data_IF_473942736501
#
_entry.id   IF_473942736501
#
_cell.length_a   1.000
_cell.length_b   1.000
_cell.length_c   1.000
_cell.angle_alpha   90.00
_cell.angle_beta   90.00
_cell.angle_gamma   90.00
#
_symmetry.space_group_name_H-M   'P 1'
#
loop_
_entity.id
_entity.type
_entity.pdbx_description
1 polymer ?
#
# COMPACT_ATOMS: atom_id res chain seq x y z
N UNK A 1 11.78 6.83 12.74
CA UNK A 1 10.83 6.52 11.28
C UNK A 1 10.01 5.12 11.53
N UNK A 2 8.89 5.34 11.21
CA UNK A 2 7.53 4.21 11.46
C UNK A 2 7.28 3.37 10.23
N UNK A 3 7.81 1.78 10.30
CA UNK A 3 7.26 0.81 8.83
C UNK A 3 6.21 -0.23 9.20
N UNK A 4 6.05 -0.38 7.88
CA UNK A 4 5.04 -1.43 7.97
C UNK A 4 5.04 -2.03 6.73
N UNK A 5 4.17 -3.48 6.58
CA UNK A 5 4.36 -4.32 5.35
C UNK A 5 2.88 -4.84 5.27
N UNK A 6 2.67 -5.14 3.52
CA UNK A 6 1.67 -5.51 3.45
C UNK A 6 2.15 -6.74 2.70
N UNK A 7 1.11 -7.99 2.82
CA UNK A 7 1.34 -9.31 1.57
C UNK A 7 -0.29 -9.50 1.43
N UNK A 8 -0.39 -10.88 0.77
CA UNK A 8 -1.53 -11.43 0.20
C UNK A 8 -1.81 -12.71 1.23
N UNK A 9 -2.56 -12.88 1.48
CA UNK A 9 -2.85 -13.70 2.32
C UNK A 9 -3.51 -14.93 1.49
N UNK A 10 -2.42 -15.68 1.87
CA UNK A 10 -2.65 -16.84 1.01
C UNK A 10 -3.81 -18.14 1.70
N UNK A 11 -3.25 -18.03 3.07
CA UNK A 11 -3.92 -19.10 3.62
C UNK A 11 -4.04 -18.74 5.12
N UNK A 12 -4.82 -19.11 5.89
CA UNK A 12 -5.08 -18.91 7.34
C UNK A 12 -3.88 -18.64 8.07
N UNK A 13 -2.71 -19.66 8.08
CA UNK A 13 -1.64 -20.32 8.79
C UNK A 13 -0.19 -19.30 8.17
N UNK A 14 -0.38 -19.13 6.93
CA UNK A 14 0.42 -17.86 6.58
C UNK A 14 0.34 -16.14 6.78
N UNK A 15 -1.26 -16.21 6.72
CA UNK A 15 -1.71 -14.85 7.09
C UNK A 15 -1.09 -14.65 8.56
N UNK A 16 -1.44 -15.83 9.50
CA UNK A 16 -0.96 -15.20 10.89
C UNK A 16 0.83 -15.37 11.42
N UNK A 17 0.70 -16.36 10.83
CA UNK A 17 2.80 -16.39 10.66
C UNK A 17 3.30 -15.17 10.41
N UNK A 18 2.27 -14.14 9.07
CA UNK A 18 2.93 -12.87 8.97
C UNK A 18 2.44 -11.90 9.97
N UNK A 19 1.46 -11.75 10.40
CA UNK A 19 0.81 -11.25 11.64
C UNK A 19 1.79 -10.88 12.84
N UNK A 20 2.06 -12.29 13.25
CA UNK A 20 2.66 -12.64 14.48
C UNK A 20 4.25 -12.08 14.35
N UNK A 21 4.83 -12.37 12.77
CA UNK A 21 6.20 -11.76 12.91
C UNK A 21 5.89 -10.28 12.57
N UNK A 22 5.58 -9.71 12.23
CA UNK A 22 5.14 -8.27 12.36
C UNK A 22 4.89 -7.20 14.11
N UNK A 23 4.03 -8.15 14.48
CA UNK A 23 4.29 -8.06 16.05
C UNK A 23 5.41 -7.95 16.59
N UNK A 24 5.98 -9.01 16.29
CA UNK A 24 7.28 -10.08 17.26
C UNK A 24 8.24 -8.63 17.02
N UNK A 25 8.84 -8.47 15.73
CA UNK A 25 9.48 -7.59 15.18
C UNK A 25 9.58 -5.81 15.46
N UNK A 26 8.47 -5.63 16.34
CA UNK A 26 7.75 -4.41 16.34
C UNK A 26 7.19 -3.49 14.86
N UNK A 27 7.20 -4.05 13.84
CA UNK A 27 6.53 -3.14 13.10
C UNK A 27 5.87 -2.35 13.18
N UNK A 28 5.17 -1.47 12.69
CA UNK A 28 4.47 -0.21 13.46
C UNK A 28 3.21 -0.32 12.76
N UNK A 29 2.60 -1.24 11.55
CA UNK A 29 1.34 -1.85 10.70
C UNK A 29 1.84 -3.08 10.04
N UNK A 30 0.77 -4.15 9.88
CA UNK A 30 0.26 -4.90 9.05
C UNK A 30 -0.43 -4.82 7.98
N UNK A 31 -0.43 -5.00 6.81
CA UNK A 31 -1.77 -4.91 5.75
C UNK A 31 -1.78 -5.87 5.40
N UNK A 32 -2.93 -6.02 4.30
CA UNK A 32 -3.66 -7.18 4.13
C UNK A 32 -4.33 -6.21 2.62
N UNK A 33 -3.50 -7.45 1.64
CA UNK A 33 -3.99 -6.93 -0.08
C UNK A 33 -5.25 -7.32 0.15
N UNK A 34 -6.06 -6.78 -1.12
CA UNK A 34 -7.62 -7.62 -1.30
C UNK A 34 -7.41 -7.47 -3.00
N UNK A 35 -7.37 -8.84 -3.19
CA UNK A 35 -7.16 -9.03 -4.79
C UNK A 35 -7.85 -10.66 -4.84
N UNK A 36 -9.14 -10.69 -5.06
CA UNK A 36 -10.04 -11.36 -5.01
C UNK A 36 -9.63 -12.61 -6.86
N UNK A 37 -9.31 -13.86 -6.83
CA UNK A 37 -8.68 -14.72 -7.43
C UNK A 37 -7.30 -14.79 -7.08
N UNK A 38 -6.85 -14.14 -6.24
CA UNK A 38 -5.27 -14.33 -6.02
C UNK A 38 -4.91 -14.86 -4.79
N UNK A 39 -6.08 -13.94 -3.42
CA UNK A 39 -5.51 -14.47 -2.43
C UNK A 39 -7.38 -14.25 -1.88
N UNK A 40 -6.75 -14.45 -0.25
CA UNK A 40 -8.24 -14.58 0.54
C UNK A 40 -8.81 -13.61 0.73
N UNK A 41 -10.07 -13.43 1.12
CA UNK A 41 -10.72 -12.59 1.27
C UNK A 41 -10.56 -11.41 2.77
N UNK A 42 -9.89 -10.32 2.38
CA UNK A 42 -9.35 -9.57 2.99
C UNK A 42 -9.93 -9.14 4.59
N UNK A 43 -10.77 -9.46 5.07
CA UNK A 43 -11.44 -9.36 6.04
C UNK A 43 -11.32 -10.17 7.06
N UNK A 44 -11.53 -11.28 6.58
CA UNK A 44 -11.28 -13.08 7.24
C UNK A 44 -9.64 -12.77 7.59
N UNK A 45 -8.85 -12.15 6.62
CA UNK A 45 -7.59 -12.10 7.23
C UNK A 45 -7.45 -10.90 7.81
N UNK A 46 -7.68 -9.71 7.88
CA UNK A 46 -7.65 -9.01 9.01
C UNK A 46 -8.08 -9.83 10.17
N UNK A 47 -9.42 -10.33 10.33
CA UNK A 47 -10.05 -11.13 11.93
C UNK A 47 -8.80 -12.14 12.24
N UNK A 48 -7.99 -12.94 11.02
CA UNK A 48 -6.89 -13.65 11.91
C UNK A 48 -6.42 -12.93 12.02
N UNK A 49 -5.66 -11.85 11.90
CA UNK A 49 -4.27 -11.13 12.34
C UNK A 49 -4.68 -10.59 13.51
N UNK A 50 -5.88 -9.89 13.81
CA UNK A 50 -6.24 -9.57 14.61
C UNK A 50 -6.30 -10.21 16.16
N UNK A 51 -6.67 -11.36 16.01
CA UNK A 51 -7.03 -12.89 17.05
C UNK A 51 -5.37 -13.16 17.38
N UNK A 52 -4.51 -13.11 16.60
CA UNK A 52 -2.90 -13.50 16.85
C UNK A 52 -2.23 -12.26 17.49
N UNK A 53 -2.50 -11.31 17.11
CA UNK A 53 -1.70 -10.20 17.14
C UNK A 53 -2.66 -8.90 18.64
N UNK A 54 -1.63 -7.67 18.91
CA UNK A 54 -2.16 -7.29 20.50
C UNK A 54 -1.95 -6.16 20.10
N UNK A 55 -1.04 -5.60 19.36
CA UNK A 55 -0.13 -4.10 19.44
C UNK A 55 -0.07 -3.68 18.12
N UNK A 56 -0.13 -4.39 17.15
CA UNK A 56 0.51 -3.75 15.69
C UNK A 56 -0.62 -3.42 15.01
N UNK A 57 -0.62 -2.35 14.24
CA UNK A 57 -1.69 -1.77 13.46
C UNK A 57 -2.08 -2.52 12.27
N UNK A 58 -3.16 -3.04 11.95
CA UNK A 58 -3.98 -3.32 11.21
C UNK A 58 -4.65 -3.11 10.09
N UNK A 59 -4.14 -3.25 8.81
CA UNK A 59 -4.80 -2.11 7.27
C UNK A 59 -4.77 -2.89 6.50
N UNK A 60 -6.18 -2.27 5.65
CA UNK A 60 -6.26 -3.61 4.20
C UNK A 60 -5.18 -2.78 3.52
N UNK A 61 -4.78 -3.18 2.37
CA UNK A 61 -3.32 -2.20 1.77
C UNK A 61 -3.58 -2.87 0.39
N UNK A 62 -4.27 -2.71 -0.29
CA UNK A 62 -5.85 -1.98 -0.40
C UNK A 62 -7.02 -2.44 -0.71
N UNK A 63 -8.37 -2.04 0.10
CA UNK A 63 -9.41 -2.65 -0.92
C UNK A 63 -9.57 -1.20 -1.62
N UNK A 64 -11.38 -1.57 -1.91
CA UNK A 64 -11.72 -0.64 -3.21
C UNK A 64 -13.32 -0.35 -3.07
N UNK A 65 -14.10 0.55 -3.37
CA UNK A 65 -14.77 0.55 -3.65
C UNK A 65 -16.16 0.13 -4.86
N UNK A 66 -15.90 -0.91 -5.22
CA UNK A 66 -16.16 -1.58 -6.61
C UNK A 66 -16.69 -2.80 -6.38
N UNK A 67 -15.72 -3.21 -5.82
CA UNK A 67 -16.29 -5.33 -5.11
C UNK A 67 -16.96 -5.24 -4.46
N UNK A 68 -16.90 -4.55 -3.11
CA UNK A 68 -18.23 -4.10 -2.47
C UNK A 68 -18.79 -2.93 -2.64
N UNK A 69 -20.10 -3.29 -1.23
CA UNK A 69 -20.96 -1.65 -0.99
C UNK A 69 -19.88 -0.58 -0.54
N UNK A 70 -19.86 0.47 -0.43
CA UNK A 70 -19.26 1.39 0.76
C UNK A 70 -19.75 0.72 1.83
N UNK A 71 -20.97 0.87 2.46
CA UNK A 71 -21.73 0.40 3.28
C UNK A 71 -21.68 -0.73 4.10
N UNK A 72 -21.13 -1.66 3.43
CA UNK A 72 -20.81 -3.30 4.07
C UNK A 72 -19.22 -2.83 3.99
N UNK A 73 -18.33 -2.67 3.76
CA UNK A 73 -16.81 -1.91 3.86
C UNK A 73 -16.94 -1.51 5.31
N UNK A 74 -17.49 -0.32 5.64
CA UNK A 74 -17.70 0.43 6.80
C UNK A 74 -18.15 -0.76 7.87
N UNK A 75 -19.04 -1.46 7.44
CA UNK A 75 -19.35 -2.16 8.52
C UNK A 75 -18.14 -3.24 8.94
N UNK A 76 -17.35 -3.46 7.71
CA UNK A 76 -16.58 -4.81 7.96
C UNK A 76 -15.43 -4.45 8.63
N UNK A 77 -14.75 -2.98 8.39
CA UNK A 77 -13.70 -2.04 8.87
C UNK A 77 -13.99 -1.97 10.49
N UNK A 78 -14.95 -1.48 10.36
CA UNK A 78 -15.88 -1.30 12.22
C UNK A 78 -15.50 -2.66 13.51
N UNK A 79 -16.24 -3.55 12.02
CA UNK A 79 -15.93 -4.91 13.18
C UNK A 79 -14.55 -5.50 13.13
N UNK A 80 -13.53 -5.24 12.64
CA UNK A 80 -12.29 -5.26 12.70
C UNK A 80 -11.76 -5.05 13.72
N UNK A 81 -12.26 -3.66 13.86
CA UNK A 81 -11.50 -2.44 14.97
C UNK A 81 -12.15 -2.57 15.95
N UNK A 82 -13.48 -3.54 16.15
CA UNK A 82 -13.72 -3.79 17.47
C UNK A 82 -13.25 -4.94 17.62
N UNK A 83 -12.91 -5.79 17.20
CA UNK A 83 -12.00 -7.10 17.22
C UNK A 83 -10.59 -7.11 17.80
N UNK A 84 -9.91 -6.79 16.94
CA UNK A 84 -8.81 -5.86 16.99
C UNK A 84 -8.48 -4.25 18.30
N UNK A 85 -9.51 -3.93 18.98
CA UNK A 85 -9.06 -2.91 20.19
C UNK A 85 -9.12 -1.87 19.31
N UNK A 86 -8.91 -1.58 18.08
CA UNK A 86 -9.00 -0.12 17.65
C UNK A 86 -7.52 0.28 17.21
N UNK A 87 -7.04 -1.40 16.43
CA UNK A 87 -5.96 -0.91 15.32
C UNK A 87 -6.31 -1.30 14.22
N UNK A 88 -7.42 -0.95 13.91
CA UNK A 88 -7.63 -0.92 12.53
C UNK A 88 -7.59 0.65 11.50
N UNK A 89 -7.05 -0.20 10.11
CA UNK A 89 -6.93 1.12 9.30
C UNK A 89 -7.21 0.66 8.10
N UNK A 90 -8.59 1.44 7.58
CA UNK A 90 -9.13 1.08 6.49
C UNK A 90 -8.42 1.93 5.07
N UNK A 91 -7.62 1.14 4.41
CA UNK A 91 -6.83 1.59 3.48
C UNK A 91 -8.22 1.15 1.94
N UNK A 92 -7.99 2.60 1.20
CA UNK A 92 -8.96 2.78 -0.25
C UNK A 92 -8.07 2.96 -1.07
N UNK A 93 -8.23 2.15 -2.23
CA UNK A 93 -7.86 2.74 -3.53
C UNK A 93 -8.65 2.75 -4.73
N UNK A 94 -8.59 3.00 -5.51
CA UNK A 94 -9.50 2.70 -7.29
C UNK A 94 -9.65 1.41 -7.28
N UNK A 95 -9.04 0.79 -7.09
CA UNK A 95 -9.04 -0.98 -7.13
C UNK A 95 -8.76 -1.47 -8.26
N UNK A 96 -7.11 -1.38 -9.05
CA UNK A 96 -6.50 -2.38 -10.10
C UNK A 96 -7.06 -3.33 -10.00
N UNK A 97 -6.01 -4.49 -9.66
CA UNK A 97 -5.94 -5.88 -9.66
C UNK A 97 -7.35 -6.68 -9.15
N UNK A 98 -7.84 -6.28 -7.98
CA UNK A 98 -8.86 -6.27 -7.21
C UNK A 98 -10.23 -6.71 -8.23
N UNK A 99 -10.46 -5.32 -8.70
CA UNK A 99 -11.66 -4.65 -9.49
C UNK A 99 -11.26 -5.70 -11.06
N UNK A 100 -10.03 -5.62 -11.53
CA UNK A 100 -10.11 -6.09 -12.72
C UNK A 100 -10.28 -7.78 -12.92
N UNK A 101 -10.09 -8.68 -11.57
CA UNK A 101 -9.79 -9.67 -11.43
C UNK A 101 -11.69 -10.17 -11.66
N UNK A 102 -12.29 -9.36 -11.47
CA UNK A 102 -13.96 -9.71 -11.00
C UNK A 102 -14.52 -8.97 -12.56
N UNK A 103 -14.09 -8.36 -13.68
CA UNK A 103 -14.40 -7.93 -14.64
C UNK A 103 -15.04 -6.56 -14.56
N UNK A 104 -14.36 -5.60 -13.54
CA UNK A 104 -14.90 -4.00 -13.38
C UNK A 104 -14.22 -3.21 -13.82
N UNK A 105 -14.60 -2.15 -13.43
CA UNK A 105 -13.87 -0.84 -13.99
C UNK A 105 -13.51 -0.10 -12.91
N UNK A 106 -11.76 0.16 -12.66
CA UNK A 106 -11.64 0.87 -11.61
C UNK A 106 -12.58 2.40 -10.85
N UNK A 107 -12.23 2.61 -9.62
CA UNK A 107 -13.07 3.83 -9.22
C UNK A 107 -12.32 5.14 -9.78
N UNK A 108 -12.92 5.81 -10.64
CA UNK A 108 -12.25 7.38 -10.98
C UNK A 108 -12.01 8.43 -9.64
N UNK A 109 -11.07 10.02 -10.11
CA UNK A 109 -10.65 10.43 -8.83
C UNK A 109 -12.10 11.12 -8.13
N UNK A 110 -13.12 11.00 -8.75
CA UNK A 110 -14.41 12.04 -8.00
C UNK A 110 -15.11 10.59 -7.41
N UNK A 111 -14.92 9.68 -7.59
CA UNK A 111 -15.76 8.28 -6.95
C UNK A 111 -14.60 7.61 -5.59
N UNK A 112 -13.86 8.33 -6.13
CA UNK A 112 -12.85 7.98 -5.09
C UNK A 112 -12.96 8.71 -3.98
N UNK A 113 -12.97 10.42 -3.93
CA UNK A 113 -13.19 11.23 -3.17
C UNK A 113 -14.55 11.37 -2.41
N UNK A 114 -15.61 11.06 -2.89
CA UNK A 114 -17.00 10.19 -2.61
C UNK A 114 -16.96 9.23 -1.68
N UNK A 115 -16.47 8.42 -1.96
CA UNK A 115 -16.27 7.29 -1.21
C UNK A 115 -15.37 7.27 0.41
N UNK A 116 -14.02 8.12 -0.10
CA UNK A 116 -13.82 8.32 1.19
C UNK A 116 -14.20 8.99 2.11
N UNK A 117 -14.80 10.17 1.60
CA UNK A 117 -15.57 11.18 2.41
C UNK A 117 -16.92 10.01 3.15
N UNK A 118 -17.40 9.27 2.40
CA UNK A 118 -18.93 8.64 2.82
C UNK A 118 -18.03 7.60 4.45
N UNK A 119 -17.15 7.20 4.02
CA UNK A 119 -16.44 6.07 4.78
C UNK A 119 -15.81 6.85 5.33
N UNK A 120 -15.07 7.74 6.26
CA UNK A 120 -14.80 8.76 7.10
C UNK A 120 -16.29 8.84 8.04
N UNK A 121 -16.85 9.88 7.21
CA UNK A 121 -18.08 9.89 8.32
C UNK A 121 -18.92 8.57 9.13
N UNK A 122 -19.16 7.81 7.82
CA UNK A 122 -19.23 6.38 8.90
C UNK A 122 -18.65 5.61 9.44
N UNK A 123 -17.53 5.57 9.50
CA UNK A 123 -16.38 5.07 10.39
C UNK A 123 -15.84 5.98 11.58
N UNK A 124 -16.30 7.61 11.75
CA UNK A 124 -16.62 8.34 12.89
C UNK A 124 -17.80 8.27 13.48
N UNK A 125 -19.17 7.00 13.09
CA UNK A 125 -20.43 7.02 13.75
C UNK A 125 -21.03 8.11 13.54
N UNK A 126 -21.04 8.51 12.72
CA UNK A 126 -21.93 9.81 11.94
C UNK A 126 -22.76 8.82 11.11
N UNK A 127 -24.05 9.66 11.10
CA UNK A 127 -24.96 9.17 9.59
C UNK A 127 -24.26 9.96 8.30
N UNK A 128 -24.42 8.79 7.84
CA UNK A 128 -23.91 8.90 6.04
C UNK A 128 -25.01 8.67 5.23
N UNK A 129 -24.02 9.05 3.75
CA UNK A 129 -25.34 8.51 2.85
C UNK A 129 -24.12 8.20 1.35
N UNK A 130 -24.53 6.94 0.90
CA UNK A 130 -23.60 6.64 -0.37
C UNK A 130 -25.24 6.62 -1.48
N UNK A 131 -24.88 7.56 -2.76
CA UNK A 131 -25.41 7.42 -3.74
C UNK A 131 -27.45 7.48 -3.33
N UNK A 132 -27.82 8.07 -2.32
CA UNK A 132 -28.79 7.69 -1.83
C UNK A 132 -29.25 7.33 -0.48
N UNK A 133 -28.48 6.21 -0.45
CA UNK A 133 -28.63 5.24 0.42
C UNK A 133 -27.77 5.72 1.89
N UNK A 134 -29.01 5.32 3.15
CA UNK A 134 -28.55 6.02 4.31
C UNK A 134 -27.67 4.87 4.72
N UNK A 135 -26.70 5.14 5.56
CA UNK A 135 -26.22 4.51 6.57
C UNK A 135 -25.59 5.24 8.01
N UNK A 136 -25.75 3.83 9.10
CA UNK A 136 -25.18 4.57 10.37
C UNK A 136 -24.83 3.04 10.93
N UNK A 137 -23.53 3.30 11.70
CA UNK A 137 -22.60 2.32 12.42
C UNK A 137 -23.18 3.14 13.86
N UNK A 138 -23.97 2.90 14.67
CA UNK A 138 -24.32 3.53 15.63
C UNK A 138 -23.12 2.74 17.00
N UNK A 139 -22.40 1.64 17.09
CA UNK A 139 -21.76 0.78 17.83
C UNK A 139 -20.64 1.26 17.75
N UNK A 140 -20.00 2.02 16.53
CA UNK A 140 -18.84 2.44 16.44
C UNK A 140 -18.80 2.91 17.56
N UNK A 141 -17.52 2.77 18.07
CA UNK A 141 -17.28 3.24 19.44
C UNK A 141 -15.56 4.67 19.37
N UNK A 142 -15.23 4.34 18.26
CA UNK A 142 -14.20 5.39 17.81
C UNK A 142 -13.96 5.42 16.70
N UNK A 143 -13.54 6.19 16.18
CA UNK A 143 -13.94 6.46 14.33
C UNK A 143 -12.38 5.50 14.07
N UNK A 144 -12.49 4.68 12.57
CA UNK A 144 -11.37 3.97 11.88
C UNK A 144 -10.55 4.91 11.31
N UNK A 145 -9.42 5.09 10.87
CA UNK A 145 -9.07 5.78 10.13
C UNK A 145 -9.16 5.55 8.65
N UNK A 146 -9.07 6.01 7.89
CA UNK A 146 -9.57 5.80 6.57
C UNK A 146 -8.30 6.21 5.59
N UNK A 147 -6.99 5.70 5.02
CA UNK A 147 -6.44 6.29 4.25
C UNK A 147 -6.63 5.51 2.65
N UNK A 148 -6.17 6.44 2.02
CA UNK A 148 -6.60 6.89 0.12
C UNK A 148 -4.82 5.84 -0.37
N UNK A 149 -5.26 4.86 -1.49
CA UNK A 149 -4.28 4.96 -2.09
C UNK A 149 -3.45 6.10 -3.09
N UNK A 150 -2.74 6.34 -3.04
CA UNK A 150 -2.42 7.38 -4.30
C UNK A 150 -1.10 6.92 -5.21
N UNK A 151 -0.97 7.09 -6.09
CA UNK A 151 -0.13 6.89 -7.20
C UNK A 151 -0.05 7.73 -8.45
N UNK A 152 -0.90 8.82 -8.28
CA UNK A 152 -0.85 9.96 -9.32
C UNK A 152 -1.70 11.20 -9.13
N UNK A 153 -1.38 12.12 -9.69
CA UNK A 153 -1.37 13.66 -9.49
C UNK A 153 -3.20 13.71 -8.97
N UNK A 154 -4.24 13.26 -9.50
CA UNK A 154 -5.07 13.42 -8.64
C UNK A 154 -5.54 13.05 -7.57
N UNK A 155 -5.48 11.09 -7.85
CA UNK A 155 -5.47 10.38 -6.28
C UNK A 155 -4.50 11.12 -5.13
N UNK A 156 -3.36 11.61 -4.97
CA UNK A 156 -3.16 12.34 -4.43
C UNK A 156 -3.46 13.52 -3.55
N UNK A 157 -4.02 14.19 -4.74
CA UNK A 157 -5.13 15.69 -4.22
C UNK A 157 -6.04 15.29 -3.27
N UNK A 158 -6.97 14.14 -3.80
CA UNK A 158 -8.08 13.51 -3.11
C UNK A 158 -7.56 12.68 -1.87
N UNK A 159 -6.25 12.33 -1.69
CA UNK A 159 -6.00 11.73 -0.58
C UNK A 159 -5.73 13.09 0.72
N UNK A 160 -4.88 13.86 0.03
CA UNK A 160 -5.42 15.31 1.01
C UNK A 160 -6.42 15.78 1.29
N UNK A 161 -7.90 15.92 0.38
CA UNK A 161 -8.62 16.49 0.12
C UNK A 161 -9.60 15.52 1.37
N UNK A 162 -9.57 13.81 0.97
CA UNK A 162 -10.56 13.20 1.57
C UNK A 162 -10.15 12.27 2.65
N UNK A 163 -9.12 12.30 3.13
CA UNK A 163 -8.33 10.66 3.57
C UNK A 163 -8.04 11.44 5.03
N UNK A 164 -7.77 10.24 6.06
CA UNK A 164 -7.26 10.59 6.91
C UNK A 164 -5.83 10.17 7.40
N UNK A 165 -5.13 9.77 6.02
CA UNK A 165 -3.93 9.62 5.80
C UNK A 165 -3.63 8.74 3.97
N UNK A 166 -2.85 8.40 3.78
CA UNK A 166 -2.24 8.07 2.63
C UNK A 166 -1.10 6.82 2.43
N UNK A 167 -1.33 6.03 1.36
CA UNK A 167 -0.92 5.01 0.83
C UNK A 167 0.00 5.55 -0.37
N UNK A 168 0.95 5.77 -0.85
CA UNK A 168 1.58 7.03 -1.15
C UNK A 168 2.55 5.61 -2.22
N UNK A 169 2.35 5.21 -3.50
CA UNK A 169 3.30 4.44 -4.65
C UNK A 169 3.29 5.66 -5.63
N UNK A 170 4.57 6.11 -5.07
CA UNK A 170 5.35 7.34 -5.83
C UNK A 170 6.55 7.02 -6.99
N UNK A 171 7.54 6.71 -5.43
CA UNK A 171 9.12 6.76 -5.72
C UNK A 171 9.40 7.18 -4.13
N UNK A 172 10.65 6.61 -4.08
CA UNK A 172 11.46 6.53 -2.60
C UNK A 172 12.46 8.40 -2.62
N UNK A 173 13.02 8.66 -4.06
CA UNK A 173 13.64 9.98 -3.93
C UNK A 173 13.41 11.01 -3.35
N UNK A 174 14.25 11.82 -3.05
CA UNK A 174 13.46 13.40 -2.79
C UNK A 174 12.66 13.79 -3.88
N UNK A 175 12.89 13.70 -5.22
CA UNK A 175 11.72 14.83 -5.57
C UNK A 175 10.48 14.18 -6.03
N UNK A 176 10.41 12.73 -6.10
CA UNK A 176 9.30 12.00 -5.76
C UNK A 176 8.55 12.06 -4.16
N UNK A 177 9.28 12.10 -3.49
CA UNK A 177 8.53 12.35 -2.34
C UNK A 177 8.18 13.86 -1.90
N UNK A 178 8.89 14.73 -2.56
CA UNK A 178 9.04 16.21 -2.42
C UNK A 178 7.15 16.21 -3.45
N UNK A 179 7.24 15.98 -4.31
CA UNK A 179 6.64 16.09 -5.59
C UNK A 179 4.89 15.47 -4.89
N UNK A 180 5.30 14.03 -4.56
CA UNK A 180 3.93 13.78 -3.99
C UNK A 180 3.42 14.49 -2.71
N UNK A 181 3.92 14.69 -2.12
CA UNK A 181 3.58 15.70 -0.47
C UNK A 181 2.90 17.05 -1.46
N UNK A 182 3.66 17.86 -2.12
CA UNK A 182 2.98 19.56 -2.43
C UNK A 182 1.67 18.84 -2.82
N UNK A 183 1.52 17.71 -4.18
CA UNK A 183 0.02 17.50 -4.69
C UNK A 183 -0.68 17.25 -3.12
N UNK A 184 -0.56 16.46 -2.42
CA UNK A 184 -1.36 16.29 -0.76
C UNK A 184 -1.70 17.23 0.00
N UNK A 185 -0.43 17.97 0.04
CA UNK A 185 -0.80 19.38 0.73
C UNK A 185 -1.59 20.36 -0.32
N UNK A 186 -1.58 19.84 -1.24
CA UNK A 186 -2.80 20.88 -2.26
C UNK A 186 -3.95 20.85 -1.79
N UNK A 187 -3.99 19.33 -2.18
CA UNK A 187 -5.02 18.50 -1.89
C UNK A 187 -6.15 19.30 -0.37
N UNK A 188 -5.44 19.19 0.45
CA UNK A 188 -5.69 18.78 1.77
C UNK A 188 -6.29 20.90 1.92
N UNK A 189 -4.86 21.73 1.46
CA UNK A 189 -5.40 23.07 1.50
C UNK A 189 -6.76 23.58 0.79
N UNK A 190 -7.25 23.14 -0.24
CA UNK A 190 -8.07 23.29 -1.27
C UNK A 190 -9.46 22.66 -0.55
N UNK A 191 -9.46 21.65 0.13
CA UNK A 191 -10.67 21.34 1.12
C UNK A 191 -10.84 21.88 2.64
N UNK A 192 -9.42 23.15 2.84
CA UNK A 192 -9.54 23.79 3.89
C UNK A 192 -9.10 22.53 4.94
N UNK A 193 -8.61 21.94 4.78
CA UNK A 193 -7.95 21.13 5.77
C UNK A 193 -6.30 20.86 6.31
N UNK A 194 -5.94 20.87 7.61
CA UNK A 194 -4.20 21.73 7.57
C UNK A 194 -3.60 19.62 7.32
N UNK A 195 -2.85 20.57 6.64
CA UNK A 195 -1.91 19.08 5.31
C UNK A 195 -1.10 18.15 6.76
N UNK A 196 -0.90 18.78 8.36
CA UNK A 196 -0.57 18.19 8.84
C UNK A 196 -1.46 16.99 9.62
N UNK A 197 -2.54 16.64 9.23
CA UNK A 197 -3.72 15.60 9.69
C UNK A 197 -3.15 14.54 8.67
N UNK A 198 -2.90 14.87 7.56
CA UNK A 198 -2.78 13.72 7.01
C UNK A 198 -1.43 12.94 6.97
N UNK A 199 -1.88 11.10 7.71
CA UNK A 199 -0.48 10.67 7.91
C UNK A 199 -0.57 10.09 6.83
N UNK A 200 1.40 9.73 6.01
CA UNK A 200 1.58 9.70 4.99
C UNK A 200 2.89 8.19 4.94
N UNK A 201 2.33 7.13 4.55
CA UNK A 201 3.15 6.47 3.94
C UNK A 201 3.73 6.37 2.76
N UNK A 202 4.72 5.94 2.12
CA UNK A 202 5.43 5.81 1.07
C UNK A 202 6.02 4.23 1.38
N UNK A 203 4.91 4.02 -0.25
CA UNK A 203 5.23 2.29 -0.44
C UNK A 203 6.56 2.23 -1.06
N UNK A 204 7.20 1.23 -0.79
CA UNK A 204 8.15 0.33 -1.55
C UNK A 204 8.00 -1.27 -1.83
N UNK A 205 8.89 -1.63 -2.86
CA UNK A 205 8.75 -2.76 -2.50
C UNK A 205 9.97 -3.94 -1.61
N UNK A 206 10.34 -4.77 -1.10
CA UNK A 206 11.22 -5.36 0.05
C UNK A 206 11.63 -6.44 -0.56
N UNK A 207 12.89 -6.69 -0.66
CA UNK A 207 13.27 -8.10 -0.52
C UNK A 207 14.83 -8.24 -0.31
N UNK A 208 14.54 -8.48 1.35
CA UNK A 208 15.93 -8.76 1.78
C UNK A 208 16.52 -10.16 1.94
N UNK A 209 17.79 -10.58 2.09
CA UNK A 209 18.75 -11.51 1.92
C UNK A 209 19.94 -11.29 3.01
N UNK A 210 20.55 -12.28 3.41
CA UNK A 210 21.54 -12.52 3.80
C UNK A 210 22.94 -12.50 2.94
N UNK A 211 22.48 -12.82 1.15
CA UNK A 211 22.90 -13.12 0.32
C UNK A 211 22.48 -11.80 -0.80
N UNK A 212 22.91 -11.00 -1.22
CA UNK A 212 22.13 -9.69 -1.66
C UNK A 212 21.91 -9.79 -2.96
N UNK A 213 22.48 -10.83 -3.65
CA UNK A 213 22.46 -11.15 -5.05
C UNK A 213 20.76 -12.27 -4.91
N UNK A 214 20.61 -12.88 -4.14
CA UNK A 214 19.75 -14.08 -3.79
C UNK A 214 18.19 -12.72 -3.34
N UNK A 215 18.18 -12.06 -2.60
CA UNK A 215 17.38 -10.40 -2.88
C UNK A 215 17.06 -10.06 -4.44
N UNK A 216 17.89 -9.68 -5.22
CA UNK A 216 18.06 -9.32 -6.60
C UNK A 216 17.13 -9.96 -7.23
N UNK A 217 17.66 -11.47 -7.19
CA UNK A 217 17.30 -12.30 -8.59
C UNK A 217 15.41 -12.54 -8.86
N UNK A 218 14.77 -12.53 -8.05
CA UNK A 218 13.54 -11.85 -8.21
C UNK A 218 12.85 -10.99 -7.77
N UNK A 219 13.96 -9.93 -7.45
CA UNK A 219 13.36 -8.40 -7.78
C UNK A 219 12.39 -7.88 -8.84
N UNK A 220 12.29 -8.41 -9.95
CA UNK A 220 11.93 -7.83 -11.54
C UNK A 220 10.56 -7.92 -11.41
N UNK A 221 10.39 -9.34 -10.71
CA UNK A 221 8.96 -9.42 -10.31
C UNK A 221 7.53 -8.26 -10.38
N UNK A 222 8.43 -8.22 -8.99
CA UNK A 222 7.33 -7.38 -7.66
C UNK A 222 7.92 -5.64 -8.63
N UNK A 223 8.89 -5.42 -8.79
CA UNK A 223 8.85 -4.09 -9.84
C UNK A 223 7.96 -4.36 -11.17
N UNK A 224 8.29 -5.23 -12.25
CA UNK A 224 7.08 -5.40 -13.07
C UNK A 224 6.09 -5.12 -12.93
N UNK A 225 5.40 -5.72 -12.21
CA UNK A 225 4.03 -5.31 -11.62
C UNK A 225 3.55 -4.37 -11.00
N UNK A 226 4.55 -3.52 -9.86
CA UNK A 226 4.20 -2.32 -9.32
C UNK A 226 4.38 -1.55 -10.50
N UNK A 227 5.54 -1.15 -11.18
CA UNK A 227 5.63 -0.06 -12.22
C UNK A 227 4.79 0.00 -13.28
N UNK A 228 4.49 -1.06 -14.04
CA UNK A 228 3.65 -1.25 -14.72
C UNK A 228 2.04 -1.03 -14.52
N UNK A 229 1.81 -0.58 -13.25
CA UNK A 229 0.53 -0.56 -12.73
C UNK A 229 0.51 0.92 -12.20
N UNK A 230 2.01 1.89 -11.45
CA UNK A 230 1.99 3.00 -11.11
C UNK A 230 2.59 4.31 -11.85
N UNK A 231 3.53 3.67 -12.74
CA UNK A 231 3.73 4.15 -13.87
C UNK A 231 3.40 3.87 -15.32
N UNK A 232 3.16 2.88 -15.57
CA UNK A 232 2.38 2.60 -17.10
C UNK A 232 0.98 3.17 -17.40
N UNK A 233 0.44 3.83 -16.93
CA UNK A 233 -1.21 4.69 -17.04
C UNK A 233 -0.26 6.07 -17.67
N UNK A 234 0.57 6.76 -17.50
CA UNK A 234 1.01 8.01 -17.94
C UNK A 234 1.85 8.26 -17.14
N UNK A 235 3.81 7.62 -18.37
CA UNK A 235 4.59 7.56 -17.54
C UNK A 235 5.68 8.94 -17.51
N UNK A 236 4.80 9.56 -18.55
CA UNK A 236 5.61 11.25 -18.68
C UNK A 236 4.77 11.74 -17.39
N UNK A 237 4.04 12.16 -17.00
CA UNK A 237 2.89 12.69 -15.60
C UNK A 237 3.38 12.06 -15.08
N UNK A 238 4.18 11.03 -14.63
CA UNK A 238 4.74 10.60 -13.31
C UNK A 238 6.36 10.52 -13.26
N UNK A 239 7.04 10.93 -14.33
CA UNK A 239 8.58 12.02 -13.94
C UNK A 239 9.28 10.68 -14.36
N UNK A 240 8.75 9.86 -15.38
CA UNK A 240 9.88 8.88 -15.88
C UNK A 240 10.43 9.61 -16.87
N UNK A 241 11.87 9.26 -16.82
CA UNK A 241 12.76 9.73 -17.78
C UNK A 241 12.80 9.52 -19.52
N UNK A 242 12.82 10.41 -20.88
CA UNK A 242 11.94 10.34 -21.59
C UNK A 242 12.45 9.14 -22.09
N UNK A 243 13.53 8.84 -22.29
CA UNK A 243 14.09 7.88 -22.74
C UNK A 243 13.13 6.11 -22.45
N UNK A 244 13.56 6.53 -20.74
CA UNK A 244 12.53 5.07 -20.51
C UNK A 244 10.98 4.48 -20.96
N UNK A 245 10.48 6.05 -21.03
CA UNK A 245 9.09 6.09 -21.44
C UNK A 245 8.62 4.80 -22.36
N UNK A 246 9.20 4.40 -23.47
CA UNK A 246 8.71 3.57 -24.60
C UNK A 246 8.87 2.03 -23.60
N UNK A 247 9.95 1.78 -23.27
CA UNK A 247 9.97 0.53 -22.42
C UNK A 247 8.99 0.71 -21.28
N UNK A 248 8.04 1.67 -20.46
CA UNK A 248 8.01 1.21 -19.54
C UNK A 248 6.16 1.20 -20.39
N UNK A 249 5.98 1.61 -21.00
CA UNK A 249 4.67 1.47 -22.43
C UNK A 249 4.52 -0.24 -22.24
N UNK A 250 5.60 -0.46 -23.02
CA UNK A 250 6.29 -2.38 -23.26
C UNK A 250 5.96 -3.12 -21.87
N UNK A 251 6.10 -2.64 -21.00
CA UNK A 251 6.16 -3.44 -19.66
C UNK A 251 4.70 -3.34 -19.24
N UNK A 252 3.72 -2.44 -19.67
CA UNK A 252 2.58 -1.97 -19.50
C UNK A 252 1.43 -2.99 -20.09
N UNK A 253 2.15 -3.06 -21.40
CA UNK A 253 1.49 -3.74 -22.22
C UNK A 253 1.58 -5.15 -21.86
N UNK A 254 2.84 -5.84 -21.49
CA UNK A 254 3.08 -7.51 -21.20
C UNK A 254 2.09 -7.69 -19.97
N UNK A 255 2.04 -6.48 -19.51
CA UNK A 255 1.18 -6.61 -18.04
C UNK A 255 -0.02 -7.88 -17.76
N UNK A 256 -0.42 -8.61 -16.60
CA UNK A 256 -1.62 -9.08 -16.81
C UNK A 256 -1.71 -9.48 -14.26
N UNK A 257 -3.02 -8.65 -14.72
CA UNK A 257 -3.65 -9.06 -12.82
C UNK A 257 -3.48 -10.81 -12.58
N UNK A 258 -3.86 -11.27 -13.22
CA UNK A 258 -4.27 -12.74 -12.96
C UNK A 258 -2.64 -13.53 -13.15
N UNK A 259 -1.75 -13.11 -13.55
CA UNK A 259 -0.33 -13.99 -12.89
C UNK A 259 0.56 -13.70 -11.98
N UNK A 260 0.66 -15.11 -10.98
CA UNK A 260 1.26 -14.34 -9.96
C UNK A 260 2.66 -14.79 -10.22
N UNK A 261 2.89 -14.64 -11.38
CA UNK A 261 4.75 -14.94 -12.25
C UNK A 261 4.70 -14.36 -13.34
N UNK A 262 5.23 -13.00 -13.14
CA UNK A 262 6.05 -12.55 -14.15
C UNK A 262 7.06 -13.15 -14.23
N UNK A 263 7.59 -12.74 -15.66
CA UNK A 263 9.15 -12.66 -15.76
C UNK A 263 9.79 -11.76 -15.16
N UNK A 264 10.55 -12.71 -14.27
CA UNK A 264 11.51 -11.83 -13.48
C UNK A 264 12.82 -10.62 -14.29
N UNK A 265 12.79 -11.17 -15.45
CA UNK A 265 14.22 -11.02 -16.75
C UNK A 265 13.20 -9.77 -17.39
N UNK A 266 11.90 -9.53 -17.19
CA UNK A 266 11.34 -8.60 -18.40
C UNK A 266 11.80 -7.11 -17.84
N UNK A 267 11.81 -6.92 -16.69
CA UNK A 267 12.77 -5.69 -16.61
C UNK A 267 13.62 -5.58 -16.65
N UNK A 268 14.58 -6.48 -17.04
CA UNK A 268 15.87 -6.45 -17.46
C UNK A 268 16.17 -6.35 -18.68
N UNK A 269 15.57 -6.95 -19.36
CA UNK A 269 16.06 -7.30 -21.20
C UNK A 269 15.17 -5.77 -21.53
N UNK A 270 14.06 -5.06 -20.70
CA UNK A 270 13.51 -3.70 -21.05
C UNK A 270 14.39 -2.79 -20.29
N UNK A 271 15.89 -3.38 -19.65
CA UNK A 271 16.50 -1.72 -19.32
C UNK A 271 15.73 -1.14 -18.21
N UNK A 272 15.37 -1.17 -17.69
CA UNK A 272 14.38 -0.56 -16.58
C UNK A 272 15.01 -1.69 -14.61
N UNK A 273 15.44 -2.25 -14.62
CA UNK A 273 15.80 -2.58 -13.82
C UNK A 273 16.24 -1.86 -12.80
N UNK A 274 17.46 -1.18 -13.17
CA UNK A 274 17.93 -0.16 -11.99
C UNK A 274 17.39 0.86 -11.70
N UNK A 275 16.91 1.73 -12.45
CA UNK A 275 15.73 2.59 -12.96
C UNK A 275 14.52 2.42 -11.68
N UNK A 276 14.27 0.99 -11.70
CA UNK A 276 12.68 0.56 -10.96
C UNK A 276 13.42 0.26 -9.66
N UNK A 277 14.31 -0.25 -9.61
CA UNK A 277 14.93 -0.99 -8.22
C UNK A 277 15.39 0.76 -7.24
N UNK A 278 16.13 1.71 -8.21
CA UNK A 278 16.34 3.01 -7.36
C UNK A 278 14.94 3.44 -7.08
N UNK A 279 14.12 3.89 -7.66
CA UNK A 279 12.95 4.50 -7.32
C UNK A 279 11.63 4.31 -6.27
N UNK A 280 11.74 2.52 -6.77
CA UNK A 280 10.31 1.94 -6.19
C UNK A 280 11.51 0.56 -4.88
N UNK A 281 12.07 0.28 -4.55
CA UNK A 281 12.45 -0.72 -4.08
C UNK A 281 13.35 -0.64 -2.58
N UNK A 282 13.64 -1.44 -1.55
CA UNK A 282 14.89 -1.23 -0.75
C UNK A 282 15.08 -2.83 -0.89
N UNK A 283 16.63 -3.42 -1.35
CA UNK A 283 16.56 -4.70 -1.42
C UNK A 283 17.72 -4.70 -2.06
N UNK A 284 18.68 -6.31 -1.39
CA UNK A 284 19.79 -6.50 -0.97
C UNK A 284 20.08 -7.51 0.14
N UNK A 285 21.25 -7.20 0.97
CA UNK A 285 21.54 -7.12 1.88
C UNK A 285 20.60 -6.46 3.53
N UNK A 286 20.82 -6.75 4.63
CA UNK A 286 20.30 -6.14 5.82
C UNK A 286 21.21 -4.77 5.65
N UNK A 287 22.53 -4.74 5.21
CA UNK A 287 23.13 -3.40 5.49
C UNK A 287 22.73 -2.65 4.08
N UNK A 288 22.65 -3.39 2.98
CA UNK A 288 22.53 -2.38 1.86
C UNK A 288 20.81 -1.55 2.03
N UNK A 289 19.60 -2.32 2.63
CA UNK A 289 18.10 -2.14 3.19
C UNK A 289 18.35 -1.17 3.95
N UNK A 290 19.52 -0.87 5.25
CA UNK A 290 19.36 0.12 6.23
C UNK A 290 19.79 1.20 5.14
N UNK A 291 20.99 1.26 4.34
CA UNK A 291 21.33 2.61 3.81
C UNK A 291 20.25 3.35 2.73
N UNK A 292 19.23 2.24 2.07
CA UNK A 292 17.89 2.29 1.36
C UNK A 292 17.53 3.38 2.01
N UNK A 293 16.44 2.70 3.65
CA UNK A 293 15.97 3.34 4.01
C UNK A 293 15.59 4.75 4.42
N UNK A 294 17.51 4.75 5.52
CA UNK A 294 17.82 5.83 5.53
C UNK A 294 17.85 7.11 4.48
N UNK A 295 18.32 6.78 3.02
CA UNK A 295 18.39 7.90 2.17
C UNK A 295 16.45 8.18 2.31
N UNK A 296 15.97 7.10 2.11
CA UNK A 296 14.24 7.63 2.05
C UNK A 296 13.78 8.40 3.23
N UNK A 297 14.33 8.49 4.15
CA UNK A 297 14.20 9.25 5.38
C UNK A 297 14.73 10.40 5.27
N UNK A 298 15.91 11.27 4.91
CA UNK A 298 16.13 12.23 4.27
C UNK A 298 15.66 12.63 3.54
N UNK A 299 15.64 11.71 2.14
CA UNK A 299 14.35 12.35 1.39
C UNK A 299 13.13 12.68 1.70
N UNK A 300 12.75 12.75 3.28
CA UNK A 300 11.47 12.92 3.49
C UNK A 300 10.16 12.07 3.86
N UNK A 301 10.41 10.38 3.16
CA UNK A 301 9.87 9.45 3.21
C UNK A 301 9.83 9.02 4.90
N UNK A 302 9.06 9.57 5.72
CA UNK A 302 9.14 9.77 7.39
C UNK A 302 8.05 7.86 7.94
N UNK A 303 7.62 7.48 6.99
CA UNK A 303 6.85 6.24 7.29
C UNK A 303 7.13 5.52 5.79
N UNK A 304 7.10 4.28 5.98
CA UNK A 304 7.16 3.60 5.00
C UNK A 304 6.75 2.11 4.91
N UNK A 305 5.74 1.73 4.08
CA UNK A 305 4.96 0.62 3.71
C UNK A 305 5.70 -0.08 2.70
N UNK A 306 5.90 -0.91 3.22
CA UNK A 306 6.55 -2.34 2.61
C UNK A 306 5.79 -3.40 1.72
N UNK A 307 5.29 -3.79 0.25
CA UNK A 307 4.95 -4.62 -0.45
C UNK A 307 6.35 -6.16 -0.38
N UNK A 308 5.50 -7.42 0.59
CA UNK A 308 6.70 -8.16 0.43
C UNK A 308 5.86 -9.84 -0.42
N UNK A 309 4.90 -9.51 -1.30
CA UNK A 309 3.97 -10.41 -1.68
C UNK A 309 4.44 -11.31 -2.37
N UNK A 310 5.64 -10.26 -3.30
CA UNK A 310 6.45 -11.05 -4.36
C UNK A 310 7.89 -11.42 -4.08
N UNK A 311 8.24 -10.76 -3.08
CA UNK A 311 10.00 -11.22 -2.28
C UNK A 311 9.91 -12.67 -2.77
N UNK A 312 11.38 -13.07 -3.13
CA UNK A 312 11.80 -14.40 -3.35
C UNK A 312 11.44 -15.42 -2.17
N UNK A 313 11.46 -15.00 -1.26
CA UNK A 313 11.11 -15.35 0.61
C UNK A 313 10.42 -14.48 1.23
N UNK A 314 8.89 -13.89 1.14
CA UNK A 314 8.25 -12.79 1.86
C UNK A 314 8.29 -12.88 3.62
N UNK A 315 8.21 -14.66 4.34
CA UNK A 315 8.69 -14.94 5.55
C UNK A 315 10.31 -14.56 6.14
N UNK A 316 11.02 -14.88 5.07
CA UNK A 316 12.28 -14.93 5.63
C UNK A 316 12.67 -13.31 5.65
N UNK A 317 12.20 -12.42 4.44
CA UNK A 317 12.43 -11.03 4.02
C UNK A 317 11.68 -10.27 4.80
N UNK A 318 10.39 -10.66 5.70
CA UNK A 318 10.05 -9.84 6.97
C UNK A 318 10.81 -10.28 8.11
N UNK A 319 11.19 -11.52 8.12
CA UNK A 319 11.97 -11.76 9.81
C UNK A 319 13.24 -10.83 9.43
N UNK A 320 14.17 -11.59 8.45
CA UNK A 320 15.59 -10.73 8.40
C UNK A 320 15.61 -9.16 8.45
N UNK A 321 14.52 -8.47 7.96
CA UNK A 321 14.66 -6.91 7.92
C UNK A 321 14.48 -6.50 9.58
N UNK A 322 12.96 -7.68 9.93
CA UNK A 322 12.97 -7.17 11.34
C UNK A 322 13.46 -6.91 12.47
N UNK A 323 14.45 -8.37 12.23
CA UNK A 323 15.81 -8.55 12.88
C UNK A 323 16.80 -7.95 12.92
N UNK A 324 17.51 -7.33 11.65
CA UNK A 324 18.65 -6.84 11.55
C UNK A 324 18.79 -5.36 11.36
N UNK A 325 17.30 -5.06 10.42
CA UNK A 325 17.41 -3.35 9.83
C UNK A 325 16.33 -2.91 10.85
N UNK A 326 15.43 -2.90 11.19
CA UNK A 326 14.29 -2.19 12.00
C UNK A 326 15.13 -1.89 13.38
N UNK A 327 15.55 -2.83 14.41
CA UNK A 327 16.70 -2.33 15.57
C UNK A 327 17.21 -0.77 15.37
N UNK A 328 18.36 -1.50 14.00
CA UNK A 328 18.65 0.14 13.61
C UNK A 328 18.06 1.10 13.33
N UNK A 329 16.87 1.80 12.48
CA UNK A 329 16.54 2.80 12.55
C UNK A 329 15.87 3.42 13.63
N UNK A 330 15.82 2.20 14.60
CA UNK A 330 15.45 3.30 15.92
C UNK A 330 15.85 3.58 17.16
N UNK A 331 17.34 3.14 17.24
CA UNK A 331 18.40 4.13 17.71
C UNK A 331 19.22 5.02 16.81
#
# INVERSE_FOLDING_TARGET
MRVGFFFWPYTPEYTERMARLGEAHGFDMVGIADTPGNAMDPWVAMTLAAAVTSRVRLATCVTNLVTRHPSITASAAASVDAVSEGRSVLGIGAGHSGVANVGGVPAGPSSLREGLTFLRTALAGQPASWRGAATHLPWVRRPVPVYAAASGPQALRVAGAAADGAFVNYGLGAEEVGHARRLIEAGAREARRSPAEIDVWSIACLDVSARGDTALEKLGNILGFVAAYILGPDPEGRGVPVELVPAVRELRASYTTRQREMDPNLVKRLGLFDYLRARLAVAGTPEDCLEQVRRAEEAGANQLMFTVSLAADPVGTVDLFGREVLPALRR
#
